data_IF_232391396088
#
_entry.id   IF_232391396088
#
_cell.length_a   1.000
_cell.length_b   1.000
_cell.length_c   1.000
_cell.angle_alpha   90.00
_cell.angle_beta   90.00
_cell.angle_gamma   90.00
#
_symmetry.space_group_name_H-M   'P 1'
#
loop_
_entity.id
_entity.type
_entity.pdbx_description
1 polymer ?
#
# COMPACT_ATOMS: atom_id res chain seq x y z
N UNK A 1 10.81 -11.83 7.03
CA UNK A 1 10.06 -11.43 5.63
C UNK A 1 8.85 -11.85 5.92
N UNK A 2 7.79 -11.01 5.90
CA UNK A 2 6.08 -10.78 5.21
C UNK A 2 5.75 -10.85 3.75
N UNK A 3 5.52 -11.40 3.23
CA UNK A 3 5.11 -11.48 1.55
C UNK A 3 4.09 -10.91 1.53
N UNK A 4 3.35 -10.24 1.03
CA UNK A 4 2.40 -9.71 0.34
C UNK A 4 2.09 -10.43 -1.06
N UNK A 5 0.63 -11.10 -1.14
CA UNK A 5 0.44 -11.60 -2.41
C UNK A 5 -0.90 -10.77 -2.33
N UNK A 6 -1.08 -10.08 -3.65
CA UNK A 6 -2.40 -9.54 -3.56
C UNK A 6 -3.50 -9.25 -5.14
N UNK A 7 -4.31 -9.62 -5.73
CA UNK A 7 -5.10 -9.33 -6.79
C UNK A 7 -5.44 -7.86 -6.97
N UNK A 8 -5.13 -7.27 -8.07
CA UNK A 8 -5.55 -5.87 -7.99
C UNK A 8 -6.65 -6.10 -9.27
N UNK A 9 -7.31 -5.74 -9.25
CA UNK A 9 -8.76 -4.98 -10.38
C UNK A 9 -8.65 -3.66 -10.28
N UNK A 10 -9.03 -2.93 -11.78
CA UNK A 10 -9.35 -1.24 -11.63
C UNK A 10 -10.97 -1.59 -11.89
N UNK A 11 -11.78 -0.05 -11.17
CA UNK A 11 -13.23 -0.68 -11.19
C UNK A 11 -13.86 0.48 -11.92
N UNK A 12 -14.71 -0.02 -12.71
CA UNK A 12 -15.43 1.54 -13.62
C UNK A 12 -16.44 2.19 -12.78
N UNK A 13 -16.23 3.42 -12.63
CA UNK A 13 -16.71 4.34 -12.03
C UNK A 13 -18.62 3.55 -11.55
N UNK A 14 -19.04 3.51 -12.84
CA UNK A 14 -20.78 3.20 -12.83
C UNK A 14 -20.74 2.21 -12.11
N UNK A 15 -19.83 0.93 -11.76
CA UNK A 15 -20.19 -0.08 -11.80
C UNK A 15 -19.47 -0.56 -10.06
N UNK A 16 -19.57 0.35 -9.46
CA UNK A 16 -18.89 0.57 -8.05
C UNK A 16 -19.88 0.14 -6.69
N UNK A 17 -21.22 0.86 -6.96
CA UNK A 17 -22.39 0.56 -6.12
C UNK A 17 -22.56 -1.54 -6.17
N UNK A 18 -22.79 -1.61 -7.83
CA UNK A 18 -23.52 -2.76 -7.84
C UNK A 18 -21.91 -3.70 -7.50
N UNK A 19 -20.90 -3.85 -7.74
CA UNK A 19 -19.85 -4.13 -6.69
C UNK A 19 -19.97 -4.58 -5.63
N UNK A 20 -19.97 -3.70 -4.78
CA UNK A 20 -20.56 -3.38 -3.51
C UNK A 20 -21.18 -3.80 -2.97
N UNK A 21 -22.51 -3.59 -3.48
CA UNK A 21 -23.83 -5.07 -3.50
C UNK A 21 -24.08 -6.56 -3.43
N UNK A 22 -22.62 -6.24 -4.55
CA UNK A 22 -22.27 -8.12 -4.65
C UNK A 22 -21.65 -8.64 -3.46
N UNK A 23 -20.82 -8.02 -3.24
CA UNK A 23 -19.48 -8.48 -2.16
C UNK A 23 -20.50 -8.14 -1.01
N UNK A 24 -21.59 -7.19 -0.43
CA UNK A 24 -22.27 -7.56 0.53
C UNK A 24 -23.08 -8.68 0.65
N UNK A 25 -23.67 -8.97 -0.12
CA UNK A 25 -24.79 -10.10 -0.21
C UNK A 25 -23.96 -11.36 -0.36
N UNK A 26 -22.68 -11.35 -0.65
CA UNK A 26 -21.88 -13.01 -1.06
C UNK A 26 -20.86 -12.92 0.63
N UNK A 27 -20.92 -11.93 0.82
CA UNK A 27 -19.35 -12.25 1.94
C UNK A 27 -20.15 -11.52 3.15
N UNK A 28 -19.64 -12.11 4.00
CA UNK A 28 -20.30 -11.65 6.16
C UNK A 28 -19.25 -10.45 6.17
N UNK A 29 -19.41 -9.71 6.51
CA UNK A 29 -18.98 -8.21 7.01
C UNK A 29 -18.33 -8.39 7.67
N UNK A 30 -17.09 -8.25 7.98
CA UNK A 30 -16.33 -7.64 9.62
C UNK A 30 -16.51 -5.89 9.21
N UNK A 31 -17.24 -5.33 9.68
CA UNK A 31 -17.32 -3.40 9.49
C UNK A 31 -15.41 -3.19 10.28
N UNK A 32 -15.17 -2.85 9.56
CA UNK A 32 -13.16 -2.01 10.05
C UNK A 32 -13.33 -0.55 9.51
N UNK A 33 -13.15 0.21 9.90
CA UNK A 33 -13.27 1.98 10.44
C UNK A 33 -12.54 2.30 8.61
N UNK A 34 -13.26 2.88 8.12
CA UNK A 34 -12.66 3.49 6.73
C UNK A 34 -11.60 4.28 6.43
N UNK A 35 -11.12 4.82 7.58
CA UNK A 35 -9.93 6.25 6.42
C UNK A 35 -8.26 5.75 6.32
N UNK A 36 -8.23 5.91 5.42
CA UNK A 36 -6.60 5.52 5.08
C UNK A 36 -6.41 7.06 4.76
N UNK A 37 -5.43 7.57 4.97
CA UNK A 37 -4.60 8.79 4.24
C UNK A 37 -3.26 8.23 4.19
N UNK A 38 -2.71 8.60 3.50
CA UNK A 38 -1.14 7.49 3.01
C UNK A 38 -0.08 8.88 2.34
N UNK A 39 0.71 9.04 2.38
CA UNK A 39 1.85 9.93 1.60
C UNK A 39 2.75 8.87 1.55
N UNK A 40 2.98 8.73 0.61
CA UNK A 40 4.03 7.51 -0.40
C UNK A 40 5.02 8.60 -0.86
N UNK A 41 5.75 8.20 -0.90
CA UNK A 41 7.60 8.50 -0.77
C UNK A 41 8.07 7.16 -1.95
N UNK A 42 8.40 7.54 -3.37
CA UNK A 42 9.06 6.37 -4.55
C UNK A 42 10.68 6.93 -4.44
N UNK A 43 11.15 6.53 -3.69
CA UNK A 43 13.38 6.65 -4.81
C UNK A 43 13.36 5.42 -5.57
N UNK A 44 14.01 5.99 -6.82
CA UNK A 44 14.61 5.14 -7.63
C UNK A 44 15.90 5.65 -7.91
N UNK A 45 16.98 4.47 -7.24
CA UNK A 45 18.32 4.08 -7.62
C UNK A 45 18.26 3.50 -8.97
N UNK A 46 18.77 4.14 -9.71
CA UNK A 46 19.67 3.16 -11.20
C UNK A 46 21.29 3.24 -10.54
N UNK A 47 21.99 1.97 -10.40
CA UNK A 47 23.17 1.69 -10.54
C UNK A 47 23.50 0.66 -10.91
N UNK A 48 24.38 0.53 -12.05
CA UNK A 48 24.82 -0.30 -12.40
C UNK A 48 24.34 -1.70 -13.74
N UNK A 49 23.58 -2.28 -12.17
CA UNK A 49 22.63 -3.20 -13.41
C UNK A 49 21.14 -3.16 -12.69
N UNK A 50 20.84 -3.00 -11.48
CA UNK A 50 19.81 -3.50 -10.63
C UNK A 50 19.04 -2.06 -10.51
N UNK A 51 17.54 -2.23 -11.00
CA UNK A 51 17.09 -1.01 -10.44
C UNK A 51 16.11 -1.48 -9.50
N UNK A 52 16.39 -1.22 -8.03
CA UNK A 52 15.56 -1.40 -7.21
C UNK A 52 15.29 -0.54 -6.54
N UNK A 53 13.87 -0.77 -6.71
CA UNK A 53 12.51 0.26 -6.57
C UNK A 53 12.03 0.02 -4.91
N UNK A 54 12.07 1.03 -4.00
CA UNK A 54 11.63 1.27 -2.36
C UNK A 54 10.87 2.10 -2.89
N UNK A 55 9.33 1.22 -2.29
CA UNK A 55 8.30 2.16 -2.30
C UNK A 55 7.93 2.53 -0.84
N UNK A 56 8.35 3.57 -0.83
CA UNK A 56 8.11 3.76 1.02
C UNK A 56 7.01 4.76 1.43
N UNK A 57 6.48 4.29 2.14
CA UNK A 57 4.54 5.18 2.85
C UNK A 57 4.46 5.62 4.14
N UNK A 58 3.96 6.50 4.21
CA UNK A 58 3.17 6.51 5.80
C UNK A 58 1.95 6.51 5.79
N UNK A 59 1.37 5.36 6.49
CA UNK A 59 -0.14 5.16 6.68
C UNK A 59 -0.63 5.99 7.42
N UNK A 60 -1.63 7.01 7.05
CA UNK A 60 -2.49 7.59 8.80
C UNK A 60 -3.87 7.07 8.81
N UNK A 61 -4.36 6.37 10.01
CA UNK A 61 -5.38 6.28 10.23
C UNK A 61 -6.22 6.40 11.55
N UNK A 62 -7.30 7.16 11.88
CA UNK A 62 -7.82 7.22 13.12
C UNK A 62 -6.99 7.81 14.02
N UNK A 63 -5.64 8.74 13.90
CA UNK A 63 -4.32 9.13 14.46
C UNK A 63 -3.29 7.89 15.32
N UNK A 64 -3.41 6.85 14.13
CA UNK A 64 -2.36 5.93 14.35
C UNK A 64 -1.37 6.20 13.11
N UNK A 65 -0.24 5.77 13.07
CA UNK A 65 0.47 6.21 11.90
C UNK A 65 1.31 4.47 11.50
N UNK A 66 1.40 3.85 10.21
CA UNK A 66 2.38 3.09 10.03
C UNK A 66 3.10 3.30 9.30
N UNK A 67 4.17 3.05 9.01
CA UNK A 67 5.59 3.20 8.19
C UNK A 67 5.51 1.99 7.16
N UNK A 68 5.56 1.83 6.37
CA UNK A 68 5.77 0.38 5.24
C UNK A 68 6.86 0.51 4.09
N UNK A 69 7.39 0.06 3.78
CA UNK A 69 8.07 -0.70 2.35
C UNK A 69 7.59 -1.36 2.08
N UNK A 70 8.05 -1.44 0.68
CA UNK A 70 7.99 -2.07 0.09
C UNK A 70 8.92 -2.32 -1.28
N UNK A 71 9.64 -3.57 -0.94
CA UNK A 71 10.62 -4.07 -2.07
C UNK A 71 10.42 -4.61 -3.53
N UNK A 72 11.35 -4.39 -4.09
CA UNK A 72 10.78 -4.92 -5.86
C UNK A 72 10.44 -6.35 -5.49
N UNK A 73 9.24 -7.01 -6.05
CA UNK A 73 8.51 -8.43 -5.98
C UNK A 73 8.46 -8.86 -7.51
N UNK A 74 7.38 -9.42 -7.76
CA UNK A 74 6.66 -10.64 -9.00
C UNK A 74 5.57 -9.47 -9.00
N UNK A 75 5.20 -9.16 -10.48
CA UNK A 75 4.01 -8.64 -11.25
C UNK A 75 3.45 -9.64 -12.32
N UNK A 76 2.53 -10.48 -12.37
CA UNK A 76 1.67 -10.93 -13.49
C UNK A 76 0.74 -10.83 -13.26
N UNK A 77 0.56 -9.78 -14.67
CA UNK A 77 -1.07 -9.23 -14.57
C UNK A 77 -1.71 -8.15 -13.73
N UNK A 78 -2.91 -8.87 -12.81
CA UNK A 78 -2.98 -7.79 -11.78
C UNK A 78 -2.75 -8.90 -10.50
N UNK A 79 -2.00 -9.83 -10.77
CA UNK A 79 -1.11 -10.39 -9.41
C UNK A 79 0.39 -9.64 -8.78
N UNK A 80 0.07 -9.13 -7.32
CA UNK A 80 1.12 -8.27 -7.31
C UNK A 80 2.14 -9.70 -5.59
N UNK A 81 3.45 -9.55 -6.45
CA UNK A 81 3.78 -10.32 -5.02
C UNK A 81 4.95 -9.73 -4.70
N UNK A 82 5.16 -9.39 -3.25
CA UNK A 82 6.30 -8.61 -2.95
C UNK A 82 6.64 -9.14 -1.38
N UNK A 83 7.87 -8.32 -1.13
CA UNK A 83 8.25 -8.51 0.76
C UNK A 83 7.67 -7.08 0.86
N UNK A 84 7.35 -7.64 2.47
CA UNK A 84 6.98 -5.41 2.40
C UNK A 84 7.28 -5.38 4.03
N UNK A 85 7.29 -4.49 4.71
CA UNK A 85 7.78 -4.78 5.99
C UNK A 85 6.85 -3.24 6.79
N UNK A 86 6.08 -3.59 7.44
CA UNK A 86 5.07 -2.41 8.58
C UNK A 86 5.79 -2.70 9.36
N UNK A 87 5.93 -1.25 10.40
CA UNK A 87 6.04 -0.69 11.47
C UNK A 87 5.41 0.43 11.84
N UNK A 88 5.25 -0.04 12.94
CA UNK A 88 4.13 1.19 13.52
C UNK A 88 4.60 2.78 14.28
N UNK A 89 4.52 3.70 13.60
CA UNK A 89 5.15 4.27 14.49
C UNK A 89 4.19 5.60 14.91
N UNK A 90 4.51 6.63 15.78
CA UNK A 90 4.10 7.48 16.58
C UNK A 90 3.10 8.78 15.81
N UNK A 91 4.09 9.07 15.33
CA UNK A 91 3.80 10.65 14.72
C UNK A 91 4.15 9.96 12.87
N UNK A 92 3.94 10.63 11.68
CA UNK A 92 3.90 10.78 10.33
C UNK A 92 5.28 10.96 9.84
N UNK A 93 6.22 10.84 10.47
CA UNK A 93 7.62 11.40 10.45
C UNK A 93 8.43 9.75 10.05
N UNK A 94 9.48 9.95 9.51
CA UNK A 94 10.48 8.46 8.77
C UNK A 94 11.04 7.98 9.85
N UNK A 95 11.26 6.85 10.22
CA UNK A 95 11.82 6.45 11.26
C UNK A 95 12.63 5.20 10.32
N UNK A 96 13.16 5.81 9.31
CA UNK A 96 13.62 4.97 8.64
C UNK A 96 15.16 3.54 9.04
N UNK A 97 15.72 3.97 10.43
CA UNK A 97 16.79 3.35 10.88
C UNK A 97 15.86 2.31 11.98
N UNK A 98 14.62 2.18 11.72
CA UNK A 98 13.48 0.58 12.34
C UNK A 98 14.08 -0.08 11.39
N UNK A 99 13.22 0.08 9.72
CA UNK A 99 13.88 -1.46 8.94
C UNK A 99 15.06 -2.10 9.08
N UNK A 100 14.31 -3.30 8.85
CA UNK A 100 15.58 -4.63 9.42
C UNK A 100 16.81 -4.17 8.17
N UNK A 101 18.33 -4.59 8.50
CA UNK A 101 19.11 -4.87 7.06
C UNK A 101 19.08 -4.92 6.02
N UNK A 102 18.00 -6.52 6.18
CA UNK A 102 18.04 -6.79 5.04
C UNK A 102 17.39 -6.23 3.97
N UNK A 103 16.61 -4.80 3.76
CA UNK A 103 15.68 -4.17 3.02
C UNK A 103 16.89 -3.63 2.24
N UNK A 104 17.68 -3.42 2.83
CA UNK A 104 18.92 -2.34 2.05
C UNK A 104 19.89 -3.40 1.66
N UNK A 105 20.42 -2.86 0.22
CA UNK A 105 21.00 -3.40 -0.53
C UNK A 105 22.26 -4.16 -0.32
N UNK A 106 23.01 -3.22 0.63
CA UNK A 106 24.39 -3.86 1.07
C UNK A 106 23.79 -3.78 2.89
N UNK A 107 23.21 -4.30 3.14
CA UNK A 107 23.11 -4.39 4.77
C UNK A 107 22.76 -2.98 5.52
N UNK A 108 23.04 -2.32 4.60
CA UNK A 108 22.54 -0.47 5.58
C UNK A 108 21.76 0.01 5.04
N UNK A 109 21.17 1.25 6.19
CA UNK A 109 20.62 2.44 5.49
C UNK A 109 22.02 3.05 5.01
N UNK A 110 21.30 3.94 3.43
CA UNK A 110 22.42 4.73 2.82
C UNK A 110 22.48 6.31 3.68
N UNK A 111 23.43 6.68 4.17
CA UNK A 111 24.03 8.05 5.03
C UNK A 111 23.21 9.08 4.53
N UNK A 112 22.78 8.64 3.02
CA UNK A 112 21.88 10.18 2.54
C UNK A 112 21.02 10.18 2.47
N UNK A 113 19.96 8.85 2.57
CA UNK A 113 18.60 8.24 2.13
C UNK A 113 17.45 9.53 2.87
N UNK A 114 17.95 9.29 4.23
CA UNK A 114 16.90 10.55 5.03
C UNK A 114 17.19 11.88 4.75
N UNK A 115 17.98 12.85 4.14
CA UNK A 115 17.91 14.07 3.43
C UNK A 115 17.49 14.13 2.08
N UNK A 116 17.46 13.26 1.25
CA UNK A 116 17.15 13.32 0.15
C UNK A 116 15.71 12.74 -0.28
N UNK A 117 15.50 12.38 0.80
CA UNK A 117 13.63 11.68 1.01
C UNK A 117 12.58 12.84 1.31
N UNK A 118 11.49 12.91 0.06
CA UNK A 118 10.49 14.14 -0.05
C UNK A 118 9.28 13.48 -0.34
N UNK A 119 8.23 14.27 0.42
CA UNK A 119 6.73 13.27 0.02
C UNK A 119 6.53 13.79 -1.69
N UNK A 120 6.45 12.46 -1.96
CA UNK A 120 5.50 12.87 -4.02
C UNK A 120 4.93 12.88 -3.70
N UNK A 121 3.59 12.31 -3.53
CA UNK A 121 2.05 11.95 -3.69
C UNK A 121 1.51 11.48 -2.34
N UNK A 122 0.55 12.13 -2.44
CA UNK A 122 -0.20 11.60 -1.16
C UNK A 122 -1.43 10.53 -2.07
N UNK A 123 -2.05 9.59 -1.20
CA UNK A 123 -3.43 8.83 -1.49
C UNK A 123 -3.95 9.24 0.05
N UNK A 124 -5.16 9.84 -0.68
CA UNK A 124 -6.43 9.80 0.42
C UNK A 124 -7.71 9.03 -0.21
N UNK A 125 -8.03 7.92 0.56
CA UNK A 125 -9.18 6.98 0.40
C UNK A 125 -9.56 6.40 1.32
N UNK A 126 -10.94 6.00 0.92
CA UNK A 126 -11.98 5.23 1.94
C UNK A 126 -11.76 3.73 1.46
N UNK A 127 -11.55 2.50 2.41
CA UNK A 127 -11.37 1.81 2.16
C UNK A 127 -12.56 0.67 3.01
N UNK A 128 -13.24 -0.23 2.06
CA UNK A 128 -14.26 -0.38 2.59
C UNK A 128 -13.64 -2.37 2.44
N UNK A 129 -14.05 -3.31 3.46
CA UNK A 129 -13.39 -4.64 3.55
C UNK A 129 -13.71 -5.62 3.63
N UNK A 130 -13.43 -6.70 3.52
CA UNK A 130 -14.39 -8.06 3.52
C UNK A 130 -13.66 -9.22 3.76
N UNK A 131 -13.93 -9.83 4.86
CA UNK A 131 -13.45 -11.21 5.49
C UNK A 131 -13.93 -12.19 4.50
N UNK A 132 -13.34 -13.12 3.70
CA UNK A 132 -13.45 -14.35 3.08
C UNK A 132 -13.21 -15.44 3.74
N UNK A 133 -13.39 -16.63 4.00
CA UNK A 133 -12.43 -18.24 3.76
C UNK A 133 -12.88 -18.92 2.32
N UNK A 134 -11.54 -19.11 2.03
CA UNK A 134 -12.15 -20.28 0.26
C UNK A 134 -10.94 -20.98 1.34
N UNK A 135 -11.47 -22.35 1.41
CA UNK A 135 -11.23 -23.79 1.89
C UNK A 135 -10.13 -23.87 3.15
N UNK A 136 -8.85 -23.30 3.09
CA UNK A 136 -7.81 -22.80 4.00
C UNK A 136 -7.19 -21.89 4.05
N UNK A 137 -7.39 -20.99 2.95
CA UNK A 137 -7.13 -19.29 2.82
C UNK A 137 -8.41 -18.36 3.44
N UNK A 138 -7.94 -17.44 3.97
CA UNK A 138 -8.06 -16.30 4.48
C UNK A 138 -8.02 -15.16 3.32
N UNK A 139 -8.92 -14.37 3.11
CA UNK A 139 -8.40 -13.40 1.96
C UNK A 139 -9.40 -12.13 2.16
N UNK A 140 -8.55 -11.52 2.29
CA UNK A 140 -9.25 -9.87 3.11
C UNK A 140 -9.65 -8.89 1.30
N UNK A 141 -11.04 -9.01 0.93
CA UNK A 141 -11.34 -7.96 -0.08
C UNK A 141 -11.30 -6.55 0.49
N UNK A 142 -10.62 -5.95 -0.67
CA UNK A 142 -10.86 -4.64 -0.14
C UNK A 142 -11.22 -3.84 -1.45
N UNK A 143 -11.84 -2.41 -1.01
CA UNK A 143 -12.54 -1.82 -1.87
C UNK A 143 -12.41 -0.10 -1.96
N UNK A 144 -11.23 0.26 -2.13
CA UNK A 144 -10.59 1.62 -2.72
C UNK A 144 -11.43 2.77 -3.34
N UNK A 145 -12.01 3.69 -2.66
CA UNK A 145 -12.74 4.79 -3.40
C UNK A 145 -11.85 6.23 -2.35
N UNK A 146 -10.93 7.04 -3.67
CA UNK A 146 -10.96 8.22 -3.20
C UNK A 146 -10.01 8.66 -3.99
N UNK A 147 -8.62 9.67 -3.81
CA UNK A 147 -8.00 10.28 -4.96
C UNK A 147 -6.61 9.73 -4.06
N UNK A 148 -5.70 9.89 -5.78
CA UNK A 148 -4.33 10.01 -6.10
C UNK A 148 -3.48 11.75 -6.08
N UNK A 149 -2.97 12.21 -5.26
CA UNK A 149 -2.69 13.54 -5.81
C UNK A 149 -0.91 13.92 -5.58
N UNK A 150 -0.34 14.69 -6.43
CA UNK A 150 1.50 15.11 -6.73
C UNK A 150 1.05 16.52 -7.13
N UNK A 151 0.84 17.40 -6.07
CA UNK A 151 0.98 18.50 -6.23
C UNK A 151 -0.17 18.93 -6.88
N UNK A 152 -0.10 19.87 -8.04
CA UNK A 152 -1.39 19.96 -8.50
C UNK A 152 -2.35 19.29 -9.44
N UNK A 153 -1.49 17.81 -9.49
CA UNK A 153 -2.29 16.81 -10.32
C UNK A 153 -2.88 16.39 -9.38
N UNK A 154 -4.04 15.73 -9.64
CA UNK A 154 -5.35 14.85 -9.58
C UNK A 154 -5.97 13.57 -9.84
N UNK A 155 -5.68 12.55 -9.55
CA UNK A 155 -6.69 11.29 -10.22
C UNK A 155 -7.48 10.72 -8.94
N UNK A 156 -8.74 9.66 -9.93
CA UNK A 156 -9.33 9.04 -8.78
C UNK A 156 -8.94 7.72 -8.65
N UNK A 157 -8.81 7.13 -7.25
CA UNK A 157 -9.11 5.72 -7.02
C UNK A 157 -10.05 5.24 -7.01
N UNK A 158 -10.26 3.97 -8.16
CA UNK A 158 -11.11 3.56 -8.29
C UNK A 158 -10.67 1.98 -7.98
N UNK A 159 -10.94 0.82 -7.37
CA UNK A 159 -10.05 -0.10 -7.71
C UNK A 159 -10.29 -1.07 -6.27
N UNK A 160 -10.27 -2.36 -6.28
CA UNK A 160 -10.35 -3.85 -5.28
C UNK A 160 -9.26 -4.26 -5.80
N UNK A 161 -9.21 -4.47 -4.21
CA UNK A 161 -8.14 -6.06 -4.62
C UNK A 161 -8.13 -7.43 -3.67
N UNK A 162 -7.62 -8.43 -3.22
CA UNK A 162 -7.91 -9.77 -2.56
C UNK A 162 -6.53 -10.26 -2.18
#
# INVERSE_FOLDING_TARGET
MAQEIELKFIVEKDSVDALRQHLQNAVRRTPMNPYSCSISITKRRTTGCVVMIWALRIRGANGRYEMTMKIAGRVVGGLHQRPEYNIDINQPELELERFPAEVWPNGELPSTLAAEVQPLFSTDFWREKWLVTEGKSRIEIALDLGEVESGEYQEPILRTGA
#
